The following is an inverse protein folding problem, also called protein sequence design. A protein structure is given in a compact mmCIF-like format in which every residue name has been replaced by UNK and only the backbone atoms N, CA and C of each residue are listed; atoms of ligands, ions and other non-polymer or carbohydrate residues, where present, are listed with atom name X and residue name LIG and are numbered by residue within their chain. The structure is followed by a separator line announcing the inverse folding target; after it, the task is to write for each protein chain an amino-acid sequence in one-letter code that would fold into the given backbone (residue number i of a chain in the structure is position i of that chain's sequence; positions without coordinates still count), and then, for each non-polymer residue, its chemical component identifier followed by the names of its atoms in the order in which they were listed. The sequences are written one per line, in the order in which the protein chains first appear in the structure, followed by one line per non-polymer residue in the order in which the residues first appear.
data_IF_184520989715
#
_entry.id   IF_184520989715
#
_cell.length_a   1.000
_cell.length_b   1.000
_cell.length_c   1.000
_cell.angle_alpha   90.00
_cell.angle_beta   90.00
_cell.angle_gamma   90.00
#
_symmetry.space_group_name_H-M   'P 1'
#
loop_
_entity.id
_entity.type
_entity.pdbx_description
1 polymer ?
#
# COMPACT_ATOMS: atom_id res chain seq x y z
N UNK A 1 -11.15 23.11 8.08
CA UNK A 1 -10.86 22.22 7.25
C UNK A 1 -10.38 21.86 5.61
N UNK A 2 -11.83 22.50 4.91
CA UNK A 2 -11.41 22.78 3.87
C UNK A 2 -10.55 23.61 3.48
N UNK A 3 -10.25 24.64 3.70
CA UNK A 3 -9.37 25.79 3.10
C UNK A 3 -7.83 25.64 3.40
N UNK A 4 -7.81 24.29 4.14
CA UNK A 4 -5.96 23.94 4.08
C UNK A 4 -5.84 23.06 3.06
N UNK A 5 -6.78 22.08 2.89
CA UNK A 5 -6.59 21.17 1.04
C UNK A 5 -6.33 22.10 -0.07
N UNK A 6 -6.42 22.94 -0.56
CA UNK A 6 -6.16 23.68 -1.17
C UNK A 6 -5.06 24.85 -1.42
N UNK A 7 -4.46 24.57 0.06
CA UNK A 7 -3.11 26.00 0.40
C UNK A 7 -1.79 25.09 0.12
N UNK A 8 -1.51 24.18 -0.18
CA UNK A 8 -0.22 24.03 -0.21
C UNK A 8 1.07 24.45 -0.24
N UNK A 9 1.03 25.58 -1.23
CA UNK A 9 2.16 26.26 -1.31
C UNK A 9 2.25 27.70 -0.38
N UNK A 10 0.82 27.60 0.30
CA UNK A 10 0.68 28.79 1.53
C UNK A 10 0.94 28.27 3.06
N UNK A 11 1.31 26.75 2.87
CA UNK A 11 1.15 25.74 4.24
C UNK A 11 1.74 26.30 5.40
N UNK A 12 3.21 26.89 4.85
CA UNK A 12 4.20 27.63 6.02
C UNK A 12 3.86 29.27 6.43
N UNK A 13 2.94 30.18 5.49
CA UNK A 13 2.76 31.36 5.80
C UNK A 13 1.24 31.48 6.34
N UNK A 14 0.42 30.05 6.32
CA UNK A 14 -0.35 30.38 7.19
C UNK A 14 -0.35 29.78 8.75
N UNK A 15 -0.30 30.95 9.58
CA UNK A 15 -0.56 31.21 11.25
C UNK A 15 -1.72 30.82 11.57
N UNK A 16 -2.54 29.11 11.15
CA UNK A 16 -3.53 28.56 11.81
C UNK A 16 -3.42 28.34 13.22
N UNK A 17 -2.45 29.38 14.51
CA UNK A 17 -2.83 29.24 15.69
C UNK A 17 -1.81 27.88 16.05
N UNK A 18 -0.95 27.80 15.02
CA UNK A 18 -0.09 26.50 15.54
C UNK A 18 1.64 26.94 15.03
N UNK A 19 2.34 26.57 15.91
CA UNK A 19 4.02 26.92 15.59
C UNK A 19 4.25 26.28 13.89
N UNK A 20 5.13 26.92 13.51
CA UNK A 20 6.07 26.52 12.32
C UNK A 20 6.85 25.00 12.27
N UNK A 21 6.43 24.38 13.77
CA UNK A 21 7.39 23.34 13.68
C UNK A 21 6.36 21.88 13.99
N UNK A 22 4.89 22.60 14.66
CA UNK A 22 3.76 21.86 14.39
C UNK A 22 3.38 21.28 13.37
N UNK A 23 3.17 22.38 12.41
CA UNK A 23 2.87 21.99 11.10
C UNK A 23 4.02 21.28 9.93
N UNK A 24 5.03 21.42 10.55
CA UNK A 24 6.12 20.69 9.52
C UNK A 24 6.25 18.89 10.01
N UNK A 25 6.15 18.70 11.55
CA UNK A 25 5.75 17.42 12.03
C UNK A 25 4.02 16.42 11.66
N UNK A 26 3.33 17.62 11.22
CA UNK A 26 1.70 16.92 10.90
C UNK A 26 2.09 16.41 9.37
N UNK A 27 3.17 17.25 8.67
CA UNK A 27 2.89 17.05 6.86
C UNK A 27 4.04 15.80 7.26
N UNK A 28 4.95 15.76 7.76
CA UNK A 28 6.06 14.86 8.02
C UNK A 28 5.01 13.49 8.35
N UNK A 29 4.40 13.90 9.66
CA UNK A 29 3.62 12.28 10.03
C UNK A 29 2.60 11.78 8.95
N UNK A 30 2.27 12.49 7.81
CA UNK A 30 0.84 12.27 6.70
C UNK A 30 1.72 11.34 6.02
N UNK A 31 2.88 12.22 5.37
CA UNK A 31 4.28 11.48 4.15
C UNK A 31 4.47 10.35 5.06
N UNK A 32 4.49 9.47 5.94
CA UNK A 32 5.09 8.70 6.44
C UNK A 32 3.88 7.54 6.95
N UNK A 33 2.80 7.60 7.06
CA UNK A 33 1.43 7.04 6.68
C UNK A 33 1.41 6.04 5.53
N UNK A 34 1.39 7.42 4.56
CA UNK A 34 1.06 7.31 3.49
C UNK A 34 2.53 6.50 2.61
N UNK A 35 3.63 6.39 2.80
CA UNK A 35 4.13 5.41 2.42
C UNK A 35 4.24 3.85 3.14
N UNK A 36 3.86 4.08 4.35
CA UNK A 36 3.49 2.98 4.79
C UNK A 36 2.38 2.16 4.29
N UNK A 37 1.12 2.92 3.77
CA UNK A 37 0.27 2.60 3.57
C UNK A 37 0.26 2.04 1.79
N UNK A 38 1.36 2.41 1.28
CA UNK A 38 1.65 2.22 -0.15
C UNK A 38 2.45 0.38 -0.48
N UNK A 39 3.65 0.61 0.99
CA UNK A 39 4.04 -0.38 1.03
C UNK A 39 3.41 -1.50 0.85
N UNK A 40 2.36 -1.85 2.03
CA UNK A 40 0.87 -2.38 2.28
C UNK A 40 0.47 -2.91 1.30
N UNK A 41 -0.06 -2.11 0.46
CA UNK A 41 -0.70 -1.98 -1.16
C UNK A 41 -0.02 -2.88 -1.79
N UNK A 42 1.45 -2.40 -1.84
CA UNK A 42 1.89 -2.77 -2.80
C UNK A 42 2.30 -4.67 -2.59
N UNK A 43 2.19 -5.42 -1.37
CA UNK A 43 2.05 -6.28 -0.74
C UNK A 43 0.82 -7.45 -1.41
N UNK A 44 0.18 -6.81 -1.65
CA UNK A 44 -1.52 -6.85 -2.23
C UNK A 44 -1.06 -7.29 -3.68
N UNK A 45 -0.89 -6.26 -4.48
CA UNK A 45 -1.04 -6.09 -5.61
C UNK A 45 0.47 -6.98 -6.32
N UNK A 46 1.29 -7.51 -5.85
CA UNK A 46 1.80 -8.72 -5.77
C UNK A 46 1.62 -9.95 -5.91
N UNK A 47 1.03 -10.32 -5.13
CA UNK A 47 -0.15 -11.19 -5.24
C UNK A 47 -1.03 -11.28 -6.49
N UNK A 48 -1.57 -9.99 -6.56
CA UNK A 48 -2.75 -10.24 -7.59
C UNK A 48 -1.81 -10.56 -8.99
N UNK A 49 -1.24 -9.72 -9.31
CA UNK A 49 -0.62 -9.28 -10.56
C UNK A 49 0.62 -11.08 -10.97
N UNK A 50 0.42 -11.69 -9.96
CA UNK A 50 1.30 -13.29 -10.39
C UNK A 50 0.18 -13.83 -10.94
N UNK A 51 -0.92 -14.26 -11.16
CA UNK A 51 -1.67 -15.22 -12.07
C UNK A 51 -2.66 -14.14 -12.58
N UNK A 52 -2.83 -13.95 -14.09
CA UNK A 52 -3.60 -13.36 -15.02
C UNK A 52 -4.90 -14.05 -14.91
N UNK A 53 -4.67 -15.45 -15.60
CA UNK A 53 -6.57 -15.99 -15.03
C UNK A 53 -6.62 -17.27 -13.99
N UNK A 54 -5.57 -17.45 -13.29
CA UNK A 54 -5.64 -18.71 -12.69
C UNK A 54 -6.11 -18.22 -11.01
N UNK A 55 -6.83 -18.72 -10.52
CA UNK A 55 -7.57 -18.41 -8.72
C UNK A 55 -6.02 -18.43 -7.92
N UNK A 56 -5.40 -17.08 -7.17
CA UNK A 56 -4.88 -17.43 -6.30
C UNK A 56 -5.18 -19.03 -5.19
N UNK A 57 -6.07 -19.45 -5.26
CA UNK A 57 -6.48 -20.76 -4.19
C UNK A 57 -5.77 -21.40 -5.09
N UNK A 58 -5.88 -21.95 -6.42
CA UNK A 58 -5.76 -22.94 -7.00
C UNK A 58 -4.17 -23.03 -7.34
N UNK A 59 -3.45 -21.76 -7.78
CA UNK A 59 -1.96 -21.61 -7.73
C UNK A 59 -1.27 -21.30 -6.33
N UNK A 60 -1.50 -21.77 -5.38
CA UNK A 60 -0.64 -21.41 -3.95
C UNK A 60 0.91 -21.10 -4.19
N UNK A 61 1.19 -20.05 -3.63
CA UNK A 61 2.45 -19.69 -3.49
C UNK A 61 3.46 -20.98 -2.39
N UNK A 62 2.76 -21.49 -1.59
CA UNK A 62 4.08 -22.05 -1.06
C UNK A 62 3.80 -23.64 -1.07
N UNK A 63 2.93 -24.16 -1.74
CA UNK A 63 3.15 -25.60 -1.95
C UNK A 63 2.50 -25.51 -3.54
N UNK A 64 3.24 -26.74 -4.25
CA UNK A 64 2.58 -27.24 -5.97
C UNK A 64 3.66 -26.77 -6.66
N UNK A 65 3.12 -26.74 -8.17
CA UNK A 65 3.79 -26.88 -9.28
C UNK A 65 4.09 -25.19 -9.75
N UNK A 66 3.46 -24.98 -8.93
CA UNK A 66 3.29 -22.73 -9.19
C UNK A 66 4.59 -22.32 -8.16
N UNK A 67 5.19 -22.83 -7.14
CA UNK A 67 5.91 -22.50 -6.25
C UNK A 67 6.63 -21.42 -6.53
N UNK A 68 6.74 -20.45 -5.90
CA UNK A 68 7.52 -19.25 -5.75
C UNK A 68 8.02 -18.49 -4.48
N UNK A 69 9.11 -18.83 -3.73
CA UNK A 69 9.38 -18.49 -2.07
C UNK A 69 9.76 -17.28 -2.41
N UNK A 70 10.56 -16.93 -3.39
CA UNK A 70 11.31 -15.58 -3.60
C UNK A 70 10.38 -14.30 -3.36
N UNK A 71 8.91 -14.78 -3.96
CA UNK A 71 7.66 -13.69 -4.09
C UNK A 71 7.61 -13.37 -1.98
N UNK A 72 8.04 -14.81 -1.41
CA UNK A 72 7.92 -14.65 0.40
C UNK A 72 8.45 -13.68 0.71
N UNK A 73 9.70 -14.22 0.05
CA UNK A 73 11.52 -13.29 0.58
C UNK A 73 10.88 -11.95 0.24
N UNK A 74 10.52 -11.60 -0.69
CA UNK A 74 10.55 -9.98 -1.12
C UNK A 74 9.56 -9.21 -0.79
N UNK A 75 8.82 -9.84 -0.50
CA UNK A 75 7.06 -9.13 0.77
C UNK A 75 7.79 -9.07 1.97
N UNK A 76 9.04 -10.39 2.85
CA UNK A 76 9.36 -9.83 3.96
C UNK A 76 9.95 -8.68 4.05
N UNK A 77 11.43 -8.38 2.81
CA UNK A 77 12.57 -7.70 2.50
C UNK A 77 11.70 -6.50 2.53
N UNK A 78 10.59 -6.36 1.63
CA UNK A 78 9.55 -5.07 1.90
C UNK A 78 9.06 -4.48 3.31
N UNK A 79 8.45 -5.18 3.52
CA UNK A 79 8.05 -5.05 4.99
C UNK A 79 9.42 -4.92 6.41
N UNK A 80 10.53 -5.54 6.17
CA UNK A 80 11.52 -4.92 6.64
C UNK A 80 12.11 -3.80 6.27
N UNK A 81 12.10 -3.25 5.27
CA UNK A 81 12.48 -2.06 4.71
C UNK A 81 11.83 -0.76 5.96
N UNK A 82 10.11 -1.28 5.53
CA UNK A 82 9.26 -0.29 5.63
C UNK A 82 9.55 -0.06 6.97
N UNK A 83 9.83 -1.21 7.96
CA UNK A 83 10.03 -1.30 9.50
C UNK A 83 11.38 -0.30 9.71
N UNK A 84 12.27 -0.32 8.87
CA UNK A 84 13.43 0.09 9.20
C UNK A 84 13.96 1.34 8.75
N UNK A 85 12.78 1.97 8.03
CA UNK A 85 12.52 3.17 7.59
C UNK A 85 11.82 4.31 8.34
N UNK A 86 10.43 3.37 9.42
CA UNK A 86 9.87 4.08 10.09
C UNK A 86 10.15 4.45 11.31
N UNK A 87 10.77 3.13 12.09
CA UNK A 87 11.24 3.07 13.37
C UNK A 87 12.98 3.35 13.69
N UNK A 88 13.37 3.55 12.89
CA UNK A 88 15.01 3.14 12.55
C UNK A 88 15.60 4.93 13.33
N UNK A 89 15.84 5.78 14.60
CA UNK A 89 16.40 6.75 14.66
C UNK A 89 17.21 7.82 13.93
N UNK A 90 18.09 6.83 13.19
CA UNK A 90 18.99 7.20 12.39
C UNK A 90 18.00 7.83 10.21
N UNK A 91 16.90 6.45 10.50
CA UNK A 91 16.72 7.00 9.33
C UNK A 91 15.22 8.04 9.24
N UNK A 92 14.90 8.41 10.63
CA UNK A 92 13.97 9.36 11.25
C UNK A 92 14.61 10.67 10.58
N UNK A 93 16.04 10.78 11.40
CA UNK A 93 16.99 11.94 10.80
C UNK A 93 17.02 12.67 9.76
N UNK A 94 17.16 11.38 8.61
CA UNK A 94 17.81 11.75 7.47
C UNK A 94 16.59 11.67 6.55
N UNK A 95 15.14 11.37 6.81
CA UNK A 95 14.49 11.52 5.94
C UNK A 95 12.87 12.29 6.33
N UNK A 96 13.01 12.90 7.45
CA UNK A 96 12.83 13.04 8.72
C UNK A 96 11.04 12.74 8.88
N UNK A 97 11.56 11.18 8.63
CA UNK A 97 10.05 10.64 9.30
C UNK A 97 9.89 10.94 11.04
N UNK A 98 8.27 10.32 10.77
CA UNK A 98 8.01 10.61 12.81
C UNK A 98 7.15 9.21 12.29
N UNK A 99 6.96 9.11 14.16
CA UNK A 99 6.46 7.76 14.03
C UNK A 99 5.01 7.38 13.74
N UNK A 100 4.63 6.21 12.71
CA UNK A 100 3.14 6.48 12.30
C UNK A 100 2.35 5.26 13.27
N UNK A 101 1.51 5.95 14.48
CA UNK A 101 0.71 4.98 14.68
C UNK A 101 0.01 3.85 14.17
N UNK A 102 -0.13 2.60 14.92
CA UNK A 102 -0.60 1.55 13.71
C UNK A 102 -1.92 1.51 13.42
N UNK A 103 -2.93 2.55 14.05
CA UNK A 103 -4.37 3.11 13.52
C UNK A 103 -4.35 2.69 12.11
N UNK A 104 -3.26 3.52 11.48
CA UNK A 104 -3.57 4.00 9.94
C UNK A 104 -3.27 3.09 9.34
N UNK A 105 -2.42 1.96 9.74
CA UNK A 105 -1.98 0.73 8.88
C UNK A 105 -3.67 -0.21 8.89
N UNK A 106 -4.12 -0.23 9.70
CA UNK A 106 -5.65 -1.21 9.13
C UNK A 106 -6.52 -0.78 8.18
N UNK A 107 -6.59 0.39 7.77
CA UNK A 107 -7.34 0.78 6.97
C UNK A 107 -6.30 0.73 5.18
N UNK A 108 -5.26 0.15 5.27
CA UNK A 108 -4.22 0.18 4.12
C UNK A 108 -4.69 -1.28 3.80
N UNK A 109 -4.75 -2.05 4.86
CA UNK A 109 -5.05 -3.51 5.36
C UNK A 109 -6.21 -3.61 4.73
N UNK A 110 -7.28 -3.27 4.83
CA UNK A 110 -8.13 -3.02 4.24
C UNK A 110 -8.37 -2.94 2.83
N UNK A 111 -8.08 -1.67 3.07
CA UNK A 111 -8.05 -1.53 0.98
C UNK A 111 -7.07 -2.81 0.50
N UNK A 112 -6.16 -3.15 0.73
CA UNK A 112 -5.17 -3.80 0.20
C UNK A 112 -5.67 -5.07 -0.18
N UNK A 113 -6.67 -5.78 0.86
CA UNK A 113 -7.59 -7.06 0.90
C UNK A 113 -8.55 -6.58 -0.13
N UNK A 114 -9.46 -5.45 0.23
CA UNK A 114 -10.82 -5.30 -0.75
C UNK A 114 -9.55 -5.27 -2.27
N UNK A 115 -8.64 -4.67 -2.77
CA UNK A 115 -8.10 -5.11 -3.93
C UNK A 115 -7.89 -6.19 -4.38
N UNK A 116 -7.32 -7.07 -3.34
CA UNK A 116 -7.11 -8.73 -3.91
C UNK A 116 -8.21 -9.42 -4.46
N UNK A 117 -8.98 -9.10 -3.55
CA UNK A 117 -10.68 -9.67 -3.27
C UNK A 117 -11.49 -9.22 -4.30
N UNK A 118 -11.37 -8.35 -5.36
CA UNK A 118 -11.65 -7.27 -6.43
C UNK A 118 -11.59 -7.95 -7.34
N UNK A 119 -9.95 -8.34 -7.78
CA UNK A 119 -9.03 -9.12 -8.80
C UNK A 119 -9.45 -10.62 -8.71
N UNK A 120 -9.68 -11.46 -7.59
CA UNK A 120 -10.24 -12.82 -7.58
C UNK A 120 -11.09 -12.83 -8.14
N UNK A 121 -12.01 -12.01 -8.08
CA UNK A 121 -13.68 -11.75 -8.56
C UNK A 121 -13.61 -11.55 -9.89
N UNK A 122 -12.78 -10.98 -10.49
CA UNK A 122 -12.64 -10.01 -11.98
C UNK A 122 -11.74 -11.85 -12.25
N UNK A 123 -10.68 -12.37 -11.91
CA UNK A 123 -10.55 -13.66 -12.37
C UNK A 123 -11.74 -14.99 -12.34
N UNK A 124 -12.39 -14.85 -11.51
CA UNK A 124 -13.40 -16.29 -11.23
C UNK A 124 -14.52 -15.40 -12.69
N UNK A 125 -14.78 -14.64 -12.84
CA UNK A 125 -16.50 -14.21 -13.48
C UNK A 125 -15.53 -13.97 -15.16
N UNK A 126 -14.30 -13.64 -15.37
CA UNK A 126 -13.81 -14.09 -16.73
C UNK A 126 -13.38 -15.57 -17.12
N UNK A 127 -13.37 -16.82 -15.78
CA UNK A 127 -13.22 -17.83 -16.12
C UNK A 127 -14.88 -18.43 -16.38
N UNK A 128 -15.75 -18.23 -15.57
CA UNK A 128 -16.97 -18.43 -15.83
C UNK A 128 -17.91 -17.99 -16.89
N UNK A 129 -17.38 -17.23 -17.84
CA UNK A 129 -17.90 -16.30 -19.04
C UNK A 129 -16.76 -15.94 -20.12
N UNK A 130 -16.48 -16.91 -20.70
CA UNK A 130 -15.33 -17.25 -22.02
C UNK A 130 -16.17 -16.51 -23.00
N UNK A 131 -15.67 -14.94 -23.53
CA UNK A 131 -16.57 -14.01 -24.26
C UNK A 131 -16.83 -13.05 -23.91
N UNK A 132 -16.76 -12.67 -22.88
CA UNK A 132 -17.02 -11.16 -21.76
C UNK A 132 -16.28 -10.14 -22.80
N UNK A 133 -16.71 -8.75 -22.55
CA UNK A 133 -16.38 -7.72 -23.10
C UNK A 133 -15.27 -7.42 -22.03
N UNK A 134 -15.46 -7.94 -20.32
CA UNK A 134 -14.59 -7.70 -19.66
C UNK A 134 -13.15 -8.56 -19.91
N UNK A 135 -12.73 -9.79 -20.55
CA UNK A 135 -12.16 -11.11 -21.25
C UNK A 135 -11.34 -9.95 -22.16
N UNK A 136 -11.89 -9.16 -23.14
CA UNK A 136 -11.13 -8.36 -24.36
C UNK A 136 -10.65 -7.49 -23.78
N UNK A 137 -10.88 -6.52 -22.34
CA UNK A 137 -10.25 -5.22 -21.88
C UNK A 137 -9.64 -5.70 -20.75
N UNK A 138 -9.91 -7.02 -20.20
CA UNK A 138 -8.07 -7.85 -19.33
C UNK A 138 -7.13 -8.69 -20.24
N UNK A 139 -7.11 -8.10 -20.37
CA UNK A 139 -5.71 -8.26 -21.65
C UNK A 139 -5.13 -9.53 -20.98
#
# INVERSE_FOLDING_TARGET
LSSIFFKYETFESLQLHKTKDELTKINQTGQCIYYVALCIMQLFNLLTTRTRYASFFSHNPFYGKGQNLWILLSMLLSIGTCILITQVPWSQKIFKTEQVPLIYVLPALAFGTGLFLLDELRKLYIRRNPKCLLERIAW
#
